data_IF_736796223958
#
_entry.id   IF_736796223958
#
_cell.length_a   1.000
_cell.length_b   1.000
_cell.length_c   1.000
_cell.angle_alpha   90.00
_cell.angle_beta   90.00
_cell.angle_gamma   90.00
#
_symmetry.space_group_name_H-M   'P 1'
#
loop_
_entity.id
_entity.type
_entity.pdbx_description
1 polymer ?
#
# COMPACT_ATOMS: atom_id res chain seq x y z
N UNK A 1 0.15 7.27 16.94
CA UNK A 1 0.53 6.40 18.83
C UNK A 1 1.86 5.62 17.48
N UNK A 2 2.92 5.65 18.39
CA UNK A 2 4.23 4.87 18.03
C UNK A 2 4.59 3.68 18.87
N UNK A 3 4.63 2.31 18.33
CA UNK A 3 4.68 1.51 18.86
C UNK A 3 5.76 0.84 18.45
N UNK A 4 6.66 0.44 19.48
CA UNK A 4 8.70 0.20 18.89
C UNK A 4 8.79 -1.10 19.60
N UNK A 5 9.47 -1.78 19.07
CA UNK A 5 10.53 -3.01 19.68
C UNK A 5 8.88 -4.10 20.55
N UNK A 6 8.01 -4.26 20.03
CA UNK A 6 7.36 -4.82 21.39
C UNK A 6 6.56 -6.04 20.49
N UNK A 7 5.65 -6.93 21.48
CA UNK A 7 5.64 -8.25 21.14
C UNK A 7 4.00 -8.15 22.17
N UNK A 8 3.01 -9.15 21.30
CA UNK A 8 2.03 -8.81 21.76
C UNK A 8 0.95 -8.02 22.01
N UNK A 9 1.20 -7.23 20.53
CA UNK A 9 0.73 -5.73 20.72
C UNK A 9 -0.82 -5.77 20.43
N UNK A 10 -2.07 -4.96 21.10
CA UNK A 10 -3.34 -5.37 20.76
C UNK A 10 -3.88 -3.75 20.42
N UNK A 11 -4.23 -3.31 19.49
CA UNK A 11 -4.76 -1.73 19.54
C UNK A 11 -6.11 -1.71 19.06
N UNK A 12 -7.26 -1.58 19.33
CA UNK A 12 -8.15 -1.98 19.92
C UNK A 12 -9.58 -0.37 19.74
N UNK A 13 -10.19 -0.05 18.89
CA UNK A 13 -11.16 0.81 18.67
C UNK A 13 -10.36 2.33 19.03
N UNK A 14 -9.45 2.92 18.68
CA UNK A 14 -8.75 3.94 18.69
C UNK A 14 -9.15 4.70 17.65
N UNK A 15 -8.82 5.89 17.62
CA UNK A 15 -9.61 7.25 16.72
C UNK A 15 -8.57 7.95 16.73
N UNK A 16 -7.73 7.97 15.72
CA UNK A 16 -6.48 9.42 15.37
C UNK A 16 -6.57 10.22 14.18
N UNK A 17 -6.81 11.48 14.54
CA UNK A 17 -7.44 12.28 13.42
C UNK A 17 -6.74 13.55 13.72
N UNK A 18 -6.26 14.33 12.43
CA UNK A 18 -5.56 15.65 12.35
C UNK A 18 -6.71 16.55 11.40
N UNK A 19 -7.54 17.20 12.21
CA UNK A 19 -8.68 18.13 11.86
C UNK A 19 -8.83 19.12 10.84
N UNK A 20 -6.88 19.50 10.39
CA UNK A 20 -7.04 20.69 9.53
C UNK A 20 -7.06 20.10 7.95
N UNK A 21 -8.07 18.62 7.44
CA UNK A 21 -8.04 18.26 6.42
C UNK A 21 -6.27 17.56 6.21
N UNK A 22 -6.17 17.41 4.50
CA UNK A 22 -5.10 16.83 3.95
C UNK A 22 -3.85 17.47 4.47
N UNK A 23 -2.86 17.93 5.14
CA UNK A 23 -1.82 18.76 4.80
C UNK A 23 -0.25 17.67 5.36
N UNK A 24 0.66 18.61 4.59
CA UNK A 24 1.82 18.23 4.34
C UNK A 24 2.43 18.18 6.34
N UNK A 25 2.04 19.30 6.92
CA UNK A 25 2.69 19.42 7.83
C UNK A 25 1.91 18.82 9.03
N UNK A 26 0.87 17.88 8.56
CA UNK A 26 0.20 16.85 9.50
C UNK A 26 1.07 15.62 10.13
N UNK A 27 1.47 14.78 11.03
CA UNK A 27 2.14 13.70 11.55
C UNK A 27 1.79 12.75 10.80
N UNK A 28 3.25 11.74 10.22
CA UNK A 28 3.53 10.86 9.40
C UNK A 28 2.40 9.85 9.55
N UNK A 29 2.39 9.50 10.69
CA UNK A 29 1.69 8.38 11.16
C UNK A 29 0.52 8.12 12.16
N UNK A 30 -0.87 7.72 11.64
CA UNK A 30 -1.96 7.37 13.11
C UNK A 30 -1.56 6.47 14.01
N UNK A 31 -1.87 5.13 13.66
CA UNK A 31 -1.26 4.06 14.50
C UNK A 31 -0.16 3.70 13.48
N UNK A 32 1.19 3.21 14.76
CA UNK A 32 2.78 2.97 14.18
C UNK A 32 3.15 2.21 15.18
N UNK A 33 2.93 0.83 14.93
CA UNK A 33 3.76 -0.39 15.17
C UNK A 33 4.79 -0.52 14.38
N UNK A 34 6.55 -0.75 14.75
CA UNK A 34 7.02 -1.19 14.32
C UNK A 34 8.14 -1.58 14.69
N UNK A 35 8.96 -2.71 14.00
CA UNK A 35 10.28 -3.48 14.65
C UNK A 35 8.99 -4.31 15.63
N UNK A 36 7.74 -4.81 15.10
CA UNK A 36 6.99 -5.49 16.55
C UNK A 36 6.59 -6.86 15.88
N UNK A 37 6.14 -7.77 16.85
CA UNK A 37 5.32 -8.91 16.57
C UNK A 37 4.17 -9.34 17.61
N UNK A 38 3.50 -10.07 16.47
CA UNK A 38 2.10 -10.61 17.23
C UNK A 38 1.08 -9.06 17.18
N UNK A 39 1.00 -8.55 16.34
CA UNK A 39 0.21 -7.33 16.23
C UNK A 39 -1.28 -7.67 15.99
N UNK A 40 -1.85 -7.15 16.80
CA UNK A 40 -3.87 -7.05 16.25
C UNK A 40 -3.63 -5.41 16.79
N UNK A 41 -4.49 -5.20 15.14
CA UNK A 41 -4.99 -3.55 15.14
C UNK A 41 -6.36 -4.05 14.35
N UNK A 42 -7.77 -3.27 15.12
CA UNK A 42 -9.03 -3.76 15.44
C UNK A 42 -10.07 -2.80 15.34
N UNK A 43 -10.70 -2.51 14.53
CA UNK A 43 -11.49 -1.57 14.61
C UNK A 43 -11.04 0.01 14.88
N UNK A 44 -9.61 0.16 14.30
CA UNK A 44 -9.14 1.64 14.29
C UNK A 44 -9.58 2.50 13.16
N UNK A 45 -9.99 4.20 13.91
CA UNK A 45 -10.02 4.67 12.36
C UNK A 45 -9.04 5.40 12.54
N UNK A 46 -8.47 6.00 11.28
CA UNK A 46 -7.21 6.96 10.90
C UNK A 46 -7.32 7.80 10.00
N UNK A 47 -7.36 8.90 10.13
CA UNK A 47 -7.80 10.10 9.24
C UNK A 47 -6.43 11.40 9.68
N UNK A 48 -6.42 11.57 7.90
CA UNK A 48 -5.45 12.66 7.74
C UNK A 48 -3.99 12.75 8.10
N UNK A 49 -3.36 11.42 8.24
CA UNK A 49 -2.00 11.49 8.17
C UNK A 49 -1.14 11.83 6.73
N UNK A 50 -0.65 12.50 6.83
CA UNK A 50 0.66 12.96 6.03
C UNK A 50 1.61 11.24 4.71
N UNK A 51 1.42 10.72 6.01
CA UNK A 51 2.25 8.93 5.15
C UNK A 51 1.09 7.88 5.24
N UNK A 52 1.00 7.34 6.53
CA UNK A 52 0.38 6.53 6.60
C UNK A 52 -0.98 6.42 7.81
N UNK A 53 -2.15 5.98 7.14
CA UNK A 53 -3.03 6.22 8.78
C UNK A 53 -2.83 5.22 9.84
N UNK A 54 -2.67 3.67 9.08
CA UNK A 54 -2.13 2.91 9.85
C UNK A 54 -1.19 2.20 8.71
N UNK A 55 0.29 2.00 9.68
CA UNK A 55 1.29 1.85 9.29
C UNK A 55 1.52 0.49 9.82
N UNK A 56 1.92 -0.30 9.43
CA UNK A 56 3.11 -1.30 10.80
C UNK A 56 4.00 -1.70 9.63
N UNK A 57 5.42 -1.58 10.13
CA UNK A 57 6.57 -1.64 9.17
C UNK A 57 7.66 -2.63 10.08
N UNK A 58 8.59 -3.12 9.62
CA UNK A 58 9.49 -4.45 9.71
C UNK A 58 9.15 -5.48 11.19
N UNK A 59 7.80 -5.87 10.77
CA UNK A 59 7.45 -6.52 11.57
C UNK A 59 6.73 -8.05 11.48
N UNK A 60 6.24 -8.74 12.46
CA UNK A 60 5.53 -10.01 11.99
C UNK A 60 4.39 -10.35 12.61
N UNK A 61 3.35 -11.62 11.61
CA UNK A 61 2.49 -11.50 12.46
C UNK A 61 1.40 -10.90 12.76
N UNK A 62 0.96 -10.06 11.98
CA UNK A 62 0.05 -9.21 11.80
C UNK A 62 -1.59 -9.33 11.20
N UNK A 63 -1.93 -8.66 11.90
CA UNK A 63 -3.76 -8.70 11.70
C UNK A 63 -4.23 -6.81 11.69
N UNK A 64 -4.70 -6.39 10.60
CA UNK A 64 -5.27 -5.40 10.50
C UNK A 64 -6.56 -5.67 9.80
N UNK A 65 -7.59 -4.70 10.78
CA UNK A 65 -9.10 -5.90 10.64
C UNK A 65 -10.06 -4.61 10.99
N UNK A 66 -11.28 -4.98 10.38
CA UNK A 66 -12.28 -3.88 10.74
C UNK A 66 -12.12 -2.53 10.98
N UNK A 67 -10.85 -1.92 10.39
CA UNK A 67 -10.30 -0.49 10.38
C UNK A 67 -10.97 0.10 9.60
N UNK A 68 -10.95 1.57 9.74
CA UNK A 68 -11.32 2.47 8.79
C UNK A 68 -10.32 3.62 8.50
N UNK A 69 -9.27 3.56 7.07
CA UNK A 69 -8.40 4.76 7.08
C UNK A 69 -8.82 5.56 5.93
N UNK A 70 -8.88 6.83 6.54
CA UNK A 70 -10.07 7.91 4.91
C UNK A 70 -9.04 9.52 5.26
N UNK A 71 -8.58 9.98 4.12
CA UNK A 71 -8.03 11.04 3.73
C UNK A 71 -6.13 11.57 3.97
N UNK A 72 -5.89 10.44 3.94
CA UNK A 72 -4.43 9.68 4.47
C UNK A 72 -3.46 9.79 3.03
N UNK A 73 -2.12 9.82 3.02
CA UNK A 73 -1.47 9.92 1.97
C UNK A 73 -1.35 8.01 1.79
N UNK A 74 -0.74 6.98 2.34
CA UNK A 74 -1.60 5.90 2.43
C UNK A 74 -2.81 5.81 3.26
N UNK A 75 -3.94 5.10 3.00
CA UNK A 75 -4.72 4.65 4.04
C UNK A 75 -4.24 3.51 5.21
N UNK A 76 -3.57 2.41 4.47
CA UNK A 76 -3.06 1.00 5.22
C UNK A 76 -1.67 0.88 4.56
N UNK A 77 -0.79 1.17 5.76
CA UNK A 77 0.48 0.32 4.62
C UNK A 77 1.16 -0.67 5.76
N UNK A 78 1.29 -1.65 5.34
CA UNK A 78 2.27 -2.91 5.58
C UNK A 78 3.86 -2.92 4.91
N UNK A 79 4.86 -2.55 5.78
CA UNK A 79 6.47 -2.29 4.96
C UNK A 79 7.08 -2.90 5.60
N UNK A 80 7.93 -3.84 4.65
CA UNK A 80 9.16 -4.85 5.12
C UNK A 80 8.58 -5.58 6.44
N UNK A 81 7.54 -6.30 5.82
CA UNK A 81 6.95 -7.24 7.41
C UNK A 81 6.49 -8.42 6.77
N UNK A 82 5.78 -9.42 7.71
CA UNK A 82 6.11 -10.69 7.12
C UNK A 82 4.93 -11.07 7.61
N UNK A 83 3.74 -12.36 7.60
CA UNK A 83 2.85 -13.02 7.62
C UNK A 83 1.92 -11.54 8.42
N UNK A 84 0.94 -10.96 7.19
CA UNK A 84 0.37 -9.81 7.46
C UNK A 84 -1.30 -10.42 7.05
N UNK A 85 -2.09 -10.55 7.34
CA UNK A 85 -3.28 -10.15 6.82
C UNK A 85 -4.38 -8.91 7.37
N UNK A 86 -4.91 -8.65 6.37
CA UNK A 86 -5.24 -7.06 6.37
C UNK A 86 -6.80 -7.45 5.67
N UNK A 87 -7.54 -7.24 6.19
CA UNK A 87 -8.84 -7.79 6.25
C UNK A 87 -10.51 -7.04 6.61
N UNK A 88 -11.47 -6.95 5.98
CA UNK A 88 -12.70 -6.45 6.65
C UNK A 88 -12.37 -4.76 6.74
N UNK A 89 -11.46 -3.96 6.47
CA UNK A 89 -11.15 -2.58 6.36
C UNK A 89 -11.74 -2.09 5.05
N UNK A 90 -11.96 -0.63 5.57
CA UNK A 90 -12.36 0.68 4.35
C UNK A 90 -11.24 1.59 4.87
N UNK A 91 -10.66 1.08 3.22
CA UNK A 91 -9.67 2.21 2.89
C UNK A 91 -10.20 3.30 1.32
N UNK A 92 -10.46 4.43 2.27
CA UNK A 92 -11.42 5.47 1.03
C UNK A 92 -10.98 6.90 1.38
N UNK A 93 -10.90 7.84 -0.25
CA UNK A 93 -10.55 8.93 0.46
C UNK A 93 -8.91 9.13 0.46
N UNK A 94 -7.65 8.52 0.65
CA UNK A 94 -6.52 8.15 0.64
C UNK A 94 -6.13 8.49 -0.56
N UNK A 95 -4.62 8.98 -0.82
CA UNK A 95 -3.78 9.41 -2.01
C UNK A 95 -3.64 7.32 -2.64
N UNK A 96 -3.20 7.08 -1.74
CA UNK A 96 -3.52 5.60 -1.95
C UNK A 96 -4.02 4.50 -0.56
N UNK A 97 -5.13 3.64 -1.28
CA UNK A 97 -5.64 2.81 -0.14
C UNK A 97 -5.06 1.68 0.82
N UNK A 98 -4.40 0.82 0.05
CA UNK A 98 -3.77 -0.08 0.86
C UNK A 98 -2.08 -0.28 0.03
N UNK A 99 -0.97 -0.49 0.87
CA UNK A 99 0.07 -0.15 0.37
C UNK A 99 0.98 -1.29 1.25
N UNK A 100 1.69 -2.27 0.57
CA UNK A 100 2.76 -3.47 0.87
C UNK A 100 3.89 -3.16 0.33
N UNK A 101 4.67 -2.54 0.94
CA UNK A 101 6.02 -2.09 0.41
C UNK A 101 7.29 -2.71 0.76
N UNK A 102 8.37 -3.64 0.20
CA UNK A 102 9.70 -3.95 0.95
C UNK A 102 10.72 -2.41 -0.20
N UNK A 103 11.35 -2.14 1.36
CA UNK A 103 12.50 -1.18 0.98
C UNK A 103 13.53 -1.63 1.11
N UNK A 104 14.72 -0.72 0.56
CA UNK A 104 15.90 -1.25 1.51
C UNK A 104 16.29 -0.20 2.15
N UNK A 105 17.62 -0.47 2.69
CA UNK A 105 18.59 0.17 3.20
C UNK A 105 17.88 0.28 5.13
N UNK A 106 16.45 -0.25 5.39
CA UNK A 106 15.92 -1.12 6.64
C UNK A 106 16.42 -1.79 7.26
N UNK A 107 16.80 -1.77 9.07
CA UNK A 107 17.06 -3.15 9.71
C UNK A 107 16.38 -4.25 9.16
N UNK A 108 15.16 -4.33 8.86
CA UNK A 108 14.38 -5.85 8.58
C UNK A 108 14.15 -5.33 6.91
N UNK A 109 14.09 -6.33 6.44
CA UNK A 109 14.17 -6.40 4.69
C UNK A 109 13.30 -7.78 4.06
N UNK A 110 13.12 -8.19 3.25
CA UNK A 110 12.35 -9.32 2.76
C UNK A 110 11.01 -9.05 3.13
N UNK A 111 9.81 -8.16 2.84
CA UNK A 111 8.45 -8.31 2.82
C UNK A 111 8.01 -9.25 2.09
N UNK A 112 7.03 -10.22 2.69
CA UNK A 112 6.50 -11.27 2.05
C UNK A 112 5.62 -11.20 2.87
N UNK A 113 5.20 -12.78 2.27
CA UNK A 113 3.23 -13.30 3.08
C UNK A 113 2.50 -12.69 3.53
N UNK A 114 2.13 -11.66 2.62
CA UNK A 114 0.72 -11.06 2.95
C UNK A 114 -0.61 -10.97 2.48
N UNK A 115 -1.64 -11.06 3.18
CA UNK A 115 -3.16 -11.37 2.52
C UNK A 115 -3.70 -10.08 2.57
N UNK A 116 -4.23 -9.56 1.73
CA UNK A 116 -5.60 -8.36 1.72
C UNK A 116 -6.33 -8.98 1.35
N UNK A 117 -7.74 -9.14 2.06
CA UNK A 117 -8.73 -9.58 1.46
C UNK A 117 -9.90 -8.84 1.97
N UNK A 118 -11.64 -9.42 1.51
CA UNK A 118 -12.45 -8.35 2.08
C UNK A 118 -12.69 -7.25 2.41
N UNK A 119 -11.99 -6.41 1.97
CA UNK A 119 -11.33 -5.11 2.16
C UNK A 119 -12.49 -3.96 1.07
N UNK A 120 -13.21 -3.23 1.53
CA UNK A 120 -13.73 -2.36 0.93
C UNK A 120 -12.46 -0.92 0.35
N UNK A 121 -12.67 -0.70 -1.38
CA UNK A 121 -10.89 0.25 -1.54
C UNK A 121 -11.57 1.09 -2.45
N UNK A 122 -11.52 2.03 -1.99
CA UNK A 122 -12.68 3.03 -2.92
C UNK A 122 -12.15 4.72 -2.94
N UNK A 123 -12.24 5.17 -3.88
CA UNK A 123 -12.09 6.62 -4.01
C UNK A 123 -10.49 7.29 -3.73
N UNK A 124 -9.53 6.41 -3.81
CA UNK A 124 -8.51 6.73 -3.07
C UNK A 124 -7.86 7.54 -3.94
N UNK A 125 -8.23 9.08 -4.34
CA UNK A 125 -7.97 10.15 -5.20
C UNK A 125 -7.34 11.49 -5.04
N UNK A 126 -7.44 11.31 -3.16
CA UNK A 126 -6.68 12.17 -2.87
C UNK A 126 -5.80 13.20 -3.44
N UNK A 127 -5.26 14.17 -3.42
CA UNK A 127 -3.78 14.56 -4.37
C UNK A 127 -2.77 14.17 -3.49
N UNK A 128 -1.74 13.85 -3.60
CA UNK A 128 -0.48 13.54 -3.00
C UNK A 128 0.19 14.69 -1.89
N UNK A 129 -0.11 14.30 -0.63
CA UNK A 129 0.29 15.20 0.02
C UNK A 129 1.42 15.47 1.24
N UNK A 130 2.32 14.07 0.73
CA UNK A 130 3.38 13.59 1.49
C UNK A 130 4.32 14.83 2.00
N UNK A 131 5.06 14.93 2.87
CA UNK A 131 6.16 15.65 3.13
C UNK A 131 7.54 15.18 1.71
N UNK A 132 7.75 15.92 1.40
CA UNK A 132 9.21 16.23 0.00
C UNK A 132 9.93 14.87 0.62
N UNK A 133 10.70 14.15 -0.22
CA UNK A 133 11.43 13.04 0.33
C UNK A 133 10.71 11.60 0.52
N UNK A 134 9.51 11.45 1.33
CA UNK A 134 8.81 10.30 1.73
C UNK A 134 8.92 9.35 0.65
N UNK A 135 8.77 8.37 0.62
CA UNK A 135 8.44 6.98 -0.27
C UNK A 135 6.92 7.34 -0.87
N UNK A 136 6.00 7.53 0.28
CA UNK A 136 4.79 7.32 -0.25
C UNK A 136 4.24 8.49 -0.68
N UNK A 137 5.63 9.51 -1.22
CA UNK A 137 5.32 10.83 -2.25
C UNK A 137 5.31 9.90 -3.38
N UNK A 138 6.21 9.25 -3.68
CA UNK A 138 5.92 8.48 -5.52
C UNK A 138 4.42 7.83 -5.35
N UNK A 139 3.60 7.81 -4.65
CA UNK A 139 2.64 7.13 -5.01
C UNK A 139 1.30 7.69 -5.69
N UNK A 140 0.65 7.63 -7.01
CA UNK A 140 -0.32 8.23 -7.91
C UNK A 140 -1.48 7.94 -6.91
N UNK A 141 -2.03 9.43 -6.63
CA UNK A 141 -3.21 9.46 -6.06
C UNK A 141 -4.35 8.98 -7.53
N UNK A 142 -5.12 7.89 -6.82
CA UNK A 142 -6.07 7.27 -7.22
C UNK A 142 -5.34 5.74 -7.16
N UNK A 143 -4.55 5.74 -6.38
CA UNK A 143 -4.11 3.54 -6.19
C UNK A 143 -4.83 3.50 -5.48
N UNK A 144 -5.60 1.94 -5.47
CA UNK A 144 -6.46 1.33 -5.02
C UNK A 144 -5.68 0.66 -4.06
N UNK A 145 -4.39 -0.29 -4.63
CA UNK A 145 -3.64 -1.17 -4.12
C UNK A 145 -2.36 -1.12 -4.61
N UNK A 146 -1.32 -0.90 -4.02
CA UNK A 146 0.03 -1.17 -4.36
C UNK A 146 0.84 -1.65 -3.97
N UNK A 147 1.82 -2.79 -4.39
CA UNK A 147 2.48 -3.41 -4.17
C UNK A 147 4.00 -3.08 -4.97
N UNK A 148 4.96 -2.74 -3.79
CA UNK A 148 6.23 -2.43 -4.04
C UNK A 148 7.46 -3.48 -3.52
N UNK A 149 7.89 -3.98 -4.47
CA UNK A 149 9.17 -5.09 -4.35
C UNK A 149 8.95 -5.90 -2.86
N UNK A 150 7.37 -5.97 -3.03
CA UNK A 150 7.37 -7.58 -2.06
C UNK A 150 6.82 -9.00 -2.86
N UNK A 151 6.49 -9.58 -1.71
CA UNK A 151 6.55 -10.89 -2.42
C UNK A 151 5.68 -11.61 -1.48
N UNK A 152 5.01 -12.52 -2.58
CA UNK A 152 4.00 -13.97 -2.11
C UNK A 152 3.06 -13.22 -1.19
N UNK A 153 1.97 -12.60 -2.20
CA UNK A 153 0.62 -11.14 -1.66
C UNK A 153 0.00 -12.55 -2.33
N UNK A 154 -1.22 -12.21 -1.57
CA UNK A 154 -2.26 -12.62 -2.11
C UNK A 154 -3.34 -12.21 -2.15
N UNK A 155 -4.31 -11.32 -2.88
CA UNK A 155 -5.13 -10.77 -2.80
C UNK A 155 -6.61 -10.94 -3.42
N UNK A 156 -7.86 -11.25 -2.62
CA UNK A 156 -8.80 -11.86 -2.90
C UNK A 156 -10.08 -11.15 -2.21
N UNK A 157 -11.16 -11.54 -2.62
CA UNK A 157 -12.28 -10.97 -2.07
C UNK A 157 -12.48 -9.64 -1.63
N UNK A 158 -11.89 -8.31 -2.54
CA UNK A 158 -11.91 -7.34 -2.15
C UNK A 158 -12.71 -6.55 -3.17
N UNK A 159 -13.25 -5.75 -2.53
CA UNK A 159 -14.39 -4.51 -3.60
C UNK A 159 -13.33 -3.65 -3.78
N UNK A 160 -13.00 -3.28 -5.16
CA UNK A 160 -12.21 -1.94 -5.61
C UNK A 160 -12.93 -1.52 -6.38
N UNK A 161 -13.50 0.01 -6.19
CA UNK A 161 -14.22 1.11 -6.37
C UNK A 161 -13.67 2.53 -7.00
N UNK A 162 -13.81 2.86 -7.96
CA UNK A 162 -13.63 4.51 -8.40
C UNK A 162 -12.22 5.17 -7.68
N UNK A 163 -11.09 4.20 -8.16
CA UNK A 163 -9.50 4.33 -8.13
C UNK A 163 -8.88 5.39 -9.26
N UNK A 164 -8.94 6.38 -9.11
CA UNK A 164 -8.85 7.15 -10.75
C UNK A 164 -7.45 6.36 -11.16
N UNK A 165 -6.36 6.17 -10.25
CA UNK A 165 -5.32 5.53 -11.39
C UNK A 165 -5.17 4.37 -11.45
N UNK A 166 -5.35 3.23 -10.40
CA UNK A 166 -5.36 2.11 -10.89
C UNK A 166 -5.71 1.52 -9.68
N UNK A 167 -6.59 0.37 -10.14
CA UNK A 167 -7.09 -0.86 -8.78
C UNK A 167 -6.04 -1.05 -8.15
N UNK A 168 -5.43 -1.99 -8.67
CA UNK A 168 -4.08 -2.86 -8.25
C UNK A 168 -2.82 -2.31 -9.16
N UNK A 169 -1.29 -2.28 -8.84
CA UNK A 169 -0.39 -1.77 -9.48
C UNK A 169 0.43 -2.76 -8.37
N UNK A 170 1.28 -3.32 -9.34
CA UNK A 170 2.60 -4.32 -9.21
C UNK A 170 3.73 -3.69 -9.71
N UNK A 171 4.59 -3.30 -9.21
CA UNK A 171 5.95 -2.45 -8.84
C UNK A 171 7.25 -2.50 -8.63
N UNK A 172 7.93 -3.01 -9.29
CA UNK A 172 9.42 -3.16 -8.63
C UNK A 172 9.84 -1.65 -8.12
N UNK A 173 11.13 -2.06 -7.28
CA UNK A 173 11.63 -0.68 -6.78
C UNK A 173 12.07 0.40 -7.27
N UNK A 174 12.86 0.26 -8.45
CA UNK A 174 13.18 0.89 -9.87
C UNK A 174 12.28 1.88 -10.34
N UNK A 175 10.81 1.68 -9.80
CA UNK A 175 9.63 3.19 -10.56
C UNK A 175 9.78 3.82 -9.33
N UNK A 176 10.69 4.09 -8.41
CA UNK A 176 10.86 4.76 -7.75
C UNK A 176 11.85 5.72 -8.28
N UNK A 177 12.63 5.51 -9.14
CA UNK A 177 13.72 6.19 -9.72
C UNK A 177 15.01 6.59 -8.29
N UNK A 178 14.72 5.97 -7.07
CA UNK A 178 16.29 6.24 -6.51
C UNK A 178 17.32 5.07 -5.97
N UNK A 179 18.39 5.75 -5.88
CA UNK A 179 19.46 4.74 -5.80
C UNK A 179 19.34 3.86 -4.75
N UNK A 180 19.53 2.61 -4.53
CA UNK A 180 19.99 1.73 -3.34
C UNK A 180 21.36 1.06 -3.59
N UNK A 181 21.69 0.64 -2.49
CA UNK A 181 23.39 0.18 -2.35
C UNK A 181 23.27 -1.12 -1.49
N UNK A 182 22.40 -1.87 -1.35
CA UNK A 182 21.92 -2.74 -0.58
C UNK A 182 21.88 -3.90 -1.26
N UNK A 183 22.78 -5.02 -0.92
CA UNK A 183 23.26 -6.40 -1.94
C UNK A 183 22.01 -6.96 -1.79
N UNK A 184 21.56 -6.87 -0.50
CA UNK A 184 20.33 -8.37 -0.14
C UNK A 184 19.26 -7.81 -0.22
N UNK A 185 19.01 -6.88 -1.59
CA UNK A 185 17.45 -6.25 -1.01
C UNK A 185 17.31 -7.00 -2.59
N UNK A 186 16.04 -7.36 -2.66
CA UNK A 186 15.16 -7.95 -3.71
C UNK A 186 14.43 -6.59 -4.16
N UNK A 187 14.66 -5.81 -5.46
CA UNK A 187 13.77 -4.93 -5.78
C UNK A 187 12.74 -5.57 -6.66
N UNK A 188 12.38 -6.70 -6.86
CA UNK A 188 11.08 -6.96 -7.56
C UNK A 188 10.17 -7.51 -6.93
N UNK A 189 9.28 -7.52 -7.84
CA UNK A 189 7.71 -8.06 -6.82
C UNK A 189 7.55 -9.97 -6.98
N UNK A 190 7.40 -10.59 -6.73
CA UNK A 190 7.17 -12.28 -6.82
C UNK A 190 6.11 -12.84 -6.51
N UNK A 191 5.87 -13.92 -7.29
CA UNK A 191 4.72 -14.63 -6.68
C UNK A 191 3.09 -13.70 -5.84
N UNK A 192 2.52 -12.96 -7.05
CA UNK A 192 1.46 -12.63 -6.58
C UNK A 192 0.44 -13.13 -7.00
N UNK A 193 -0.82 -13.58 -6.12
CA UNK A 193 -2.11 -14.42 -6.47
C UNK A 193 -3.43 -13.55 -6.20
N UNK A 194 -4.04 -13.10 -7.44
CA UNK A 194 -5.19 -12.09 -8.14
C UNK A 194 -6.10 -13.17 -8.04
N UNK A 195 -7.36 -12.93 -7.43
CA UNK A 195 -8.39 -13.55 -7.59
C UNK A 195 -9.51 -13.51 -7.29
N UNK A 196 -11.27 -13.87 -7.59
CA UNK A 196 -12.46 -13.13 -7.07
C UNK A 196 -12.66 -12.00 -6.27
N UNK A 197 -11.77 -10.76 -6.99
CA UNK A 197 -11.93 -9.43 -6.71
C UNK A 197 -12.87 -8.85 -7.04
N UNK A 198 -13.94 -7.56 -7.00
CA UNK A 198 -14.82 -6.92 -7.21
C UNK A 198 -13.86 -5.78 -8.09
N UNK A 199 -14.32 -5.19 -9.39
CA UNK A 199 -13.84 -4.06 -9.74
C UNK A 199 -14.68 -3.32 -10.85
N UNK A 200 -14.98 -2.07 -10.05
CA UNK A 200 -15.50 -1.14 -10.76
C UNK A 200 -14.89 0.27 -10.69
N UNK A 201 -15.12 1.25 -12.02
CA UNK A 201 -14.73 2.50 -12.21
C UNK A 201 -13.25 2.98 -12.21
N UNK A 202 -12.58 1.95 -11.90
CA UNK A 202 -11.17 2.11 -11.97
C UNK A 202 -10.20 3.13 -12.98
N UNK A 203 -9.51 3.68 -13.26
CA UNK A 203 -8.04 4.13 -13.95
C UNK A 203 -8.67 4.65 -15.23
N UNK A 204 -9.51 5.77 -14.62
CA UNK A 204 -9.93 6.83 -15.60
C UNK A 204 -9.76 8.45 -15.41
N UNK A 205 -8.57 8.28 -14.63
CA UNK A 205 -7.56 9.57 -14.57
C UNK A 205 -7.20 9.40 -13.77
N UNK A 206 -5.91 8.92 -14.28
CA UNK A 206 -4.16 8.43 -13.52
C UNK A 206 -3.63 9.82 -13.35
N UNK A 207 -2.92 9.85 -12.04
CA UNK A 207 -1.98 11.05 -11.33
C UNK A 207 -0.62 10.69 -11.90
N UNK A 208 -0.77 10.15 -13.06
CA UNK A 208 1.13 9.34 -13.27
C UNK A 208 1.42 9.88 -15.03
N UNK A 209 2.37 10.19 -15.34
CA UNK A 209 2.47 10.22 -16.67
C UNK A 209 3.29 9.10 -17.24
N UNK A 210 3.52 7.70 -16.91
CA UNK A 210 3.60 6.67 -17.21
C UNK A 210 2.17 6.33 -17.43
N UNK A 211 1.14 6.31 -16.59
CA UNK A 211 0.05 5.87 -16.74
C UNK A 211 -0.75 6.64 -17.45
N UNK A 212 -0.79 7.91 -17.47
CA UNK A 212 -1.24 8.74 -18.69
C UNK A 212 -1.17 8.71 -20.25
N UNK A 213 0.53 7.90 -20.46
CA UNK A 213 0.81 8.05 -21.30
C UNK A 213 0.13 6.17 -22.28
N UNK A 214 0.15 5.65 -20.92
CA UNK A 214 -0.20 4.21 -21.75
C UNK A 214 -2.22 4.20 -21.59
N UNK A 215 -3.02 5.07 -21.17
CA UNK A 215 -4.24 5.37 -20.78
C UNK A 215 -4.45 6.06 -22.56
N UNK A 216 -3.79 6.97 -22.79
CA UNK A 216 -3.15 7.27 -24.05
C UNK A 216 -2.79 6.70 -25.88
N UNK A 217 -2.31 5.54 -25.02
CA UNK A 217 -2.34 4.82 -26.34
C UNK A 217 -3.18 3.59 -26.39
N UNK A 218 -3.36 3.49 -25.23
CA UNK A 218 -4.74 2.08 -25.18
C UNK A 218 -6.22 3.17 -25.89
N UNK A 219 -6.09 4.29 -25.52
CA UNK A 219 -7.67 4.89 -25.93
C UNK A 219 -8.61 4.83 -25.11
N UNK A 220 -8.72 3.95 -24.31
CA UNK A 220 -9.56 3.11 -22.74
C UNK A 220 -9.13 3.72 -21.62
N UNK A 221 -9.56 3.65 -20.48
CA UNK A 221 -9.10 3.56 -19.02
C UNK A 221 -8.34 2.58 -18.95
N UNK A 222 -7.35 2.87 -18.08
CA UNK A 222 -6.46 2.09 -17.01
C UNK A 222 -7.13 0.77 -16.79
N UNK A 223 -6.39 -0.69 -17.17
CA UNK A 223 -6.58 -1.82 -16.53
C UNK A 223 -7.00 -1.93 -14.84
N UNK A 224 -7.38 -2.83 -14.54
CA UNK A 224 -7.92 -2.89 -13.42
C UNK A 224 -6.82 -3.54 -12.47
N UNK A 225 -5.96 -3.96 -12.79
CA UNK A 225 -4.39 -4.26 -12.36
C UNK A 225 -3.52 -4.01 -14.05
N UNK A 226 -2.13 -3.65 -13.22
CA UNK A 226 -1.29 -2.98 -14.02
C UNK A 226 0.10 -3.28 -13.00
N UNK A 227 1.07 -3.87 -14.44
CA UNK A 227 2.45 -4.40 -13.35
C UNK A 227 3.44 -3.28 -14.31
N UNK A 228 4.23 -3.29 -14.31
CA UNK A 228 5.35 -2.17 -14.66
C UNK A 228 6.13 -3.28 -15.52
N UNK A 229 6.10 -4.39 -15.60
CA UNK A 229 6.99 -5.34 -16.30
C UNK A 229 8.15 -5.79 -16.31
N UNK A 230 8.64 -5.20 -14.92
CA UNK A 230 9.91 -5.28 -14.49
C UNK A 230 10.43 -6.78 -13.67
N UNK A 231 11.03 -7.54 -13.75
CA UNK A 231 10.99 -8.74 -13.28
C UNK A 231 13.07 -9.23 -13.21
N UNK A 232 12.76 -9.98 -12.29
CA UNK A 232 14.52 -10.38 -11.98
C UNK A 232 15.02 -11.33 -13.47
N UNK A 233 16.23 -10.87 -13.94
CA UNK A 233 16.50 -11.58 -15.18
C UNK A 233 17.08 -13.13 -15.04
N UNK A 234 16.20 -13.64 -15.82
CA UNK A 234 15.93 -15.09 -15.92
C UNK A 234 14.38 -15.68 -15.60
N UNK A 235 13.84 -14.98 -15.08
CA UNK A 235 12.50 -14.83 -14.73
C UNK A 235 11.43 -15.26 -15.77
N UNK A 236 10.35 -15.40 -15.37
CA UNK A 236 9.11 -15.48 -16.51
C UNK A 236 7.73 -14.68 -15.84
N UNK A 237 7.10 -14.00 -16.52
CA UNK A 237 5.87 -13.15 -16.18
C UNK A 237 5.05 -14.09 -15.07
N UNK A 238 5.22 -15.39 -15.56
CA UNK A 238 4.30 -16.16 -14.63
C UNK A 238 4.85 -16.49 -13.45
N UNK A 239 6.08 -16.04 -13.08
CA UNK A 239 6.61 -16.27 -11.36
C UNK A 239 5.92 -14.85 -10.89
N UNK A 240 6.01 -13.97 -11.47
CA UNK A 240 5.50 -12.53 -10.79
C UNK A 240 3.86 -12.69 -10.65
N UNK A 241 3.01 -13.41 -11.32
CA UNK A 241 1.49 -13.12 -11.68
C UNK A 241 1.18 -14.76 -11.53
#
# INVERSE_FOLDING_TARGET
LKINESNNVTVKNVRTEWTGGALTTNGAYGIYPVQSTNILIDGVVAIGASDAGIYVGQSSQIIVRNSRAEYNVAGIEIENSTFADVYNNIATNNTGGILVFDLPNLPVQGGKNTRVFNNEINNNNTPNFAPEGNIVGTVPAGSGLMILANDNIEIFDNDFTDNDSANIMIVSYYITDRPFDDPDYDPFPESIFIHDNTFEGGGRNPDSDPLLALKSAMDAPIPDVVWDGTMMPGKQPSEIL
#
